data_IF_456349384071
#
_entry.id   IF_456349384071
#
_cell.length_a   1.000
_cell.length_b   1.000
_cell.length_c   1.000
_cell.angle_alpha   90.00
_cell.angle_beta   90.00
_cell.angle_gamma   90.00
#
_symmetry.space_group_name_H-M   'P 1'
#
loop_
_entity.id
_entity.type
_entity.pdbx_description
1 polymer ?
#
# COMPACT_ATOMS: atom_id res chain seq x y z
N UNK A 1 -37.52 -39.03 38.24
CA UNK A 1 -37.13 -39.44 37.30
C UNK A 1 -36.79 -37.96 36.68
N UNK A 2 -36.75 -36.89 36.91
CA UNK A 2 -36.98 -36.12 35.35
C UNK A 2 -35.38 -35.14 35.55
N UNK A 3 -34.40 -35.39 34.85
CA UNK A 3 -32.99 -34.55 34.56
C UNK A 3 -33.16 -33.71 33.24
N UNK A 4 -32.71 -32.58 33.80
CA UNK A 4 -32.66 -31.55 32.62
C UNK A 4 -31.26 -30.93 32.80
N UNK A 5 -30.64 -31.42 32.03
CA UNK A 5 -28.74 -30.89 31.75
C UNK A 5 -28.56 -29.94 30.83
N UNK A 6 -28.89 -28.69 31.22
CA UNK A 6 -28.04 -27.39 30.36
C UNK A 6 -27.04 -27.63 30.00
N UNK A 7 -26.66 -27.81 28.48
CA UNK A 7 -25.64 -27.49 28.28
C UNK A 7 -25.17 -26.47 27.50
N UNK A 8 -24.03 -25.53 28.43
CA UNK A 8 -24.00 -24.56 28.13
C UNK A 8 -22.22 -24.15 27.03
N UNK A 9 -22.62 -24.40 26.10
CA UNK A 9 -21.65 -24.03 25.31
C UNK A 9 -20.94 -22.89 25.15
N UNK A 10 -19.53 -22.86 25.39
CA UNK A 10 -18.63 -21.72 25.81
C UNK A 10 -18.15 -21.74 24.85
N UNK A 11 -18.22 -20.77 23.98
CA UNK A 11 -17.57 -20.56 22.28
C UNK A 11 -16.37 -20.00 23.22
N UNK A 12 -15.01 -20.56 22.90
CA UNK A 12 -13.90 -19.62 23.28
C UNK A 12 -13.61 -18.29 21.88
N UNK A 13 -14.01 -17.07 22.74
CA UNK A 13 -13.67 -16.13 22.29
C UNK A 13 -11.82 -15.58 22.70
N UNK A 14 -11.33 -15.57 21.33
CA UNK A 14 -9.93 -15.67 20.78
C UNK A 14 -9.64 -13.92 21.38
N UNK A 15 -9.57 -13.65 22.70
CA UNK A 15 -8.97 -12.29 23.35
C UNK A 15 -7.46 -12.18 22.11
N UNK A 16 -7.62 -11.51 21.48
CA UNK A 16 -6.22 -11.30 20.73
C UNK A 16 -5.79 -10.44 21.55
N UNK A 17 -4.81 -10.51 22.58
CA UNK A 17 -3.80 -9.66 23.74
C UNK A 17 -3.33 -8.22 23.24
N UNK A 18 -3.82 -7.81 23.64
CA UNK A 18 -3.37 -6.47 23.50
C UNK A 18 -1.92 -6.09 23.12
N UNK A 19 -1.62 -6.02 21.68
CA UNK A 19 -0.22 -5.80 21.87
C UNK A 19 0.02 -4.51 22.70
N UNK A 20 1.20 -4.80 23.23
CA UNK A 20 1.87 -3.67 24.32
C UNK A 20 2.36 -2.48 24.05
N UNK A 21 1.13 -0.99 24.23
CA UNK A 21 1.85 -0.22 24.15
C UNK A 21 3.20 0.38 23.42
N UNK A 22 4.32 0.02 23.97
CA UNK A 22 5.54 -0.30 23.42
C UNK A 22 5.86 -0.98 22.46
N UNK A 23 5.51 -2.00 21.96
CA UNK A 23 5.57 -2.91 20.55
C UNK A 23 4.86 -1.55 19.48
N UNK A 24 5.65 -1.84 18.28
CA UNK A 24 5.42 -0.85 16.57
C UNK A 24 4.33 -1.51 16.15
N UNK A 25 3.09 -0.51 15.77
CA UNK A 25 2.29 -1.51 15.22
C UNK A 25 2.48 -1.70 13.47
N UNK A 26 1.75 -2.48 13.54
CA UNK A 26 2.13 -2.92 11.64
C UNK A 26 1.52 -2.18 11.06
N UNK A 27 1.91 -1.95 9.81
CA UNK A 27 1.30 -0.81 8.94
C UNK A 27 2.24 0.32 9.07
N UNK A 28 3.14 0.62 9.82
CA UNK A 28 4.28 1.79 9.73
C UNK A 28 5.21 1.71 9.42
N UNK A 29 5.61 3.03 8.74
CA UNK A 29 7.17 2.97 7.77
C UNK A 29 8.47 2.79 8.20
N UNK A 30 9.29 1.93 7.26
CA UNK A 30 10.29 1.88 8.21
C UNK A 30 11.09 2.81 8.83
N UNK A 31 11.26 4.07 8.36
CA UNK A 31 11.81 5.37 9.04
C UNK A 31 11.56 5.23 10.44
N UNK A 32 10.21 5.34 11.36
CA UNK A 32 9.59 5.40 12.28
C UNK A 32 10.20 3.56 12.84
N UNK A 33 10.22 2.67 12.13
CA UNK A 33 10.30 1.69 12.96
C UNK A 33 12.03 1.77 13.25
N UNK A 34 12.71 2.33 12.49
CA UNK A 34 14.11 2.58 12.37
C UNK A 34 14.16 3.41 13.84
N UNK A 35 13.21 4.66 14.37
CA UNK A 35 14.08 5.46 14.91
C UNK A 35 13.47 4.64 16.24
N UNK A 36 12.05 4.26 16.57
CA UNK A 36 11.86 3.53 17.71
C UNK A 36 13.37 2.14 18.05
N UNK A 37 13.65 1.75 17.46
CA UNK A 37 14.65 0.76 17.60
C UNK A 37 15.47 1.59 18.14
N UNK A 38 16.24 2.31 17.39
CA UNK A 38 17.45 3.30 17.74
C UNK A 38 17.44 3.87 19.41
N UNK A 39 15.65 3.86 19.54
CA UNK A 39 15.42 4.89 20.92
C UNK A 39 15.94 3.40 22.03
N UNK A 40 15.23 2.23 21.73
CA UNK A 40 15.47 0.70 22.66
C UNK A 40 16.67 0.83 22.82
N UNK A 41 17.79 0.58 21.16
CA UNK A 41 19.01 0.51 21.42
C UNK A 41 19.91 1.57 22.72
N UNK A 42 19.18 2.43 22.55
CA UNK A 42 20.02 3.70 23.24
C UNK A 42 19.58 3.46 25.11
N UNK A 43 18.72 2.98 25.23
CA UNK A 43 18.20 2.92 26.13
C UNK A 43 19.27 2.23 26.90
N UNK A 44 19.72 1.10 26.45
CA UNK A 44 21.05 -0.09 27.20
C UNK A 44 22.27 0.52 26.83
N UNK A 45 22.59 1.75 26.42
CA UNK A 45 24.05 1.96 25.71
C UNK A 45 24.47 3.81 26.47
N UNK A 46 23.09 4.56 26.18
CA UNK A 46 23.16 6.04 26.13
C UNK A 46 21.67 6.74 26.74
N UNK A 47 21.52 6.89 27.95
CA UNK A 47 19.96 7.14 28.23
C UNK A 47 19.86 8.20 27.72
N UNK A 48 20.76 9.59 27.89
CA UNK A 48 20.83 10.73 27.28
C UNK A 48 20.24 10.91 25.95
N UNK A 49 21.44 10.11 24.91
CA UNK A 49 20.96 9.84 23.48
C UNK A 49 19.58 9.06 23.40
N UNK A 50 19.11 8.34 24.14
CA UNK A 50 17.46 7.94 24.33
C UNK A 50 16.77 9.17 24.07
N UNK A 51 16.90 9.68 25.25
CA UNK A 51 15.97 11.16 25.36
C UNK A 51 16.11 11.86 24.28
N UNK A 52 17.10 12.15 23.45
CA UNK A 52 17.06 12.83 22.13
C UNK A 52 16.55 12.15 20.99
N UNK A 53 16.78 10.71 21.00
CA UNK A 53 15.97 9.90 19.74
C UNK A 53 14.06 10.25 20.05
N UNK A 54 14.26 9.79 21.68
CA UNK A 54 12.75 9.67 21.67
C UNK A 54 11.98 11.21 21.49
N UNK A 55 12.36 12.48 21.11
CA UNK A 55 12.13 13.61 21.06
C UNK A 55 11.50 14.00 19.65
N UNK A 56 12.59 13.12 18.76
CA UNK A 56 12.14 12.78 17.29
C UNK A 56 10.96 11.97 16.88
N UNK A 57 10.32 11.13 17.85
CA UNK A 57 9.52 10.45 17.47
C UNK A 57 7.83 11.32 17.44
N UNK A 58 7.15 10.98 16.67
CA UNK A 58 5.85 11.62 16.50
C UNK A 58 4.93 12.41 17.26
N UNK A 59 4.83 13.56 17.13
CA UNK A 59 3.90 14.73 18.63
C UNK A 59 2.20 15.40 17.55
N UNK A 60 1.33 15.20 18.47
CA UNK A 60 0.47 16.27 17.63
C UNK A 60 0.10 17.51 17.58
N UNK A 61 1.82 17.93 17.63
CA UNK A 61 1.68 19.37 17.58
C UNK A 61 3.09 19.50 16.65
N UNK A 62 3.32 19.13 15.54
CA UNK A 62 4.62 18.55 15.14
C UNK A 62 4.85 20.68 13.99
N UNK A 63 6.06 20.94 14.64
CA UNK A 63 6.71 22.04 13.72
C UNK A 63 6.94 21.82 12.13
N UNK A 64 6.22 22.90 11.42
CA UNK A 64 6.72 22.73 10.40
C UNK A 64 7.19 23.63 9.23
N UNK A 65 8.32 23.47 8.78
CA UNK A 65 8.93 24.86 8.09
C UNK A 65 8.48 25.16 6.84
N UNK A 66 8.43 25.70 6.11
CA UNK A 66 7.86 25.86 5.20
C UNK A 66 8.45 26.79 3.89
N UNK A 67 9.36 26.40 3.23
CA UNK A 67 10.26 27.29 2.57
C UNK A 67 9.91 27.86 1.05
N UNK A 68 8.07 28.28 1.00
CA UNK A 68 8.08 28.52 -0.44
C UNK A 68 8.89 29.97 -1.57
N UNK A 69 10.04 30.24 -1.06
CA UNK A 69 11.08 31.38 -2.04
C UNK A 69 11.06 30.72 -3.23
N UNK A 70 11.07 29.62 -3.84
CA UNK A 70 11.39 29.01 -4.89
C UNK A 70 10.05 28.55 -5.36
N UNK A 71 8.61 28.76 -5.25
CA UNK A 71 7.54 29.01 -6.17
C UNK A 71 6.95 30.46 -6.32
N UNK A 72 6.47 30.25 -7.96
CA UNK A 72 6.32 31.58 -8.25
C UNK A 72 5.14 32.51 -7.56
N UNK A 73 5.23 33.58 -7.75
CA UNK A 73 4.70 34.22 -6.20
C UNK A 73 2.86 34.73 -6.72
N UNK A 74 2.37 34.28 -7.73
CA UNK A 74 1.11 33.91 -8.41
C UNK A 74 0.34 32.99 -7.93
N UNK A 75 1.27 32.05 -7.35
CA UNK A 75 1.13 30.60 -6.52
C UNK A 75 0.85 30.36 -5.52
N UNK A 76 2.08 31.29 -4.43
CA UNK A 76 2.38 30.99 -3.38
C UNK A 76 1.01 30.99 -2.46
N UNK A 77 0.54 32.13 -2.44
CA UNK A 77 -0.87 31.97 -1.61
C UNK A 77 -1.82 30.65 -1.78
N UNK A 78 -2.15 30.34 -3.05
CA UNK A 78 -2.79 28.98 -3.10
C UNK A 78 -2.04 27.56 -2.51
N UNK A 79 -1.08 27.55 -2.74
CA UNK A 79 0.18 26.66 -2.14
C UNK A 79 0.18 26.40 -0.57
N UNK A 80 -0.22 27.84 -0.26
CA UNK A 80 0.11 28.05 1.21
C UNK A 80 -1.09 27.86 1.68
N UNK A 81 -2.57 27.94 1.17
CA UNK A 81 -4.37 27.44 1.26
C UNK A 81 -4.34 26.08 1.10
N UNK A 82 -3.11 25.34 0.07
CA UNK A 82 -3.48 23.85 -0.13
C UNK A 82 -2.53 23.01 1.25
N UNK A 83 -1.41 23.62 1.69
CA UNK A 83 -0.87 23.02 3.18
C UNK A 83 -2.01 23.55 4.35
N UNK A 84 -2.60 24.18 4.04
CA UNK A 84 -3.66 24.96 5.69
C UNK A 84 -4.87 23.72 5.56
N UNK A 85 -4.70 23.67 4.48
CA UNK A 85 -6.29 22.59 4.18
C UNK A 85 -5.68 20.97 4.41
N UNK A 86 -4.89 20.70 3.87
CA UNK A 86 -4.18 19.21 4.41
C UNK A 86 -4.26 19.23 5.87
N UNK A 87 -3.65 20.49 6.61
CA UNK A 87 -3.03 20.43 7.68
C UNK A 87 -4.81 20.42 8.98
N UNK A 88 -5.81 20.88 8.05
CA UNK A 88 -7.20 21.09 8.64
C UNK A 88 -7.55 19.82 8.51
N UNK A 89 -7.25 18.77 7.28
CA UNK A 89 -7.93 17.38 7.34
C UNK A 89 -7.56 16.51 8.47
N UNK A 90 -6.52 16.58 8.34
CA UNK A 90 -5.25 15.88 9.54
C UNK A 90 -6.25 16.09 10.81
N UNK A 91 -6.69 17.29 11.47
CA UNK A 91 -6.67 17.93 12.40
C UNK A 91 -8.37 17.22 12.64
N UNK A 92 -9.45 17.35 11.70
CA UNK A 92 -10.37 16.62 11.76
C UNK A 92 -10.48 15.26 12.07
N UNK A 93 -9.86 14.46 12.13
CA UNK A 93 -9.46 12.76 12.19
C UNK A 93 -9.04 12.66 13.13
N UNK A 94 -7.75 13.64 13.73
CA UNK A 94 -7.08 13.39 15.36
C UNK A 94 -7.31 14.58 16.03
N UNK A 95 -8.11 14.38 17.56
CA UNK A 95 -8.42 15.09 18.17
C UNK A 95 -6.88 15.52 18.88
N UNK A 96 -6.54 16.86 18.77
CA UNK A 96 -5.44 17.68 19.67
C UNK A 96 -4.50 17.58 18.67
N UNK A 97 -4.36 17.70 17.47
CA UNK A 97 -3.76 17.75 16.15
C UNK A 97 -3.40 19.79 16.24
N UNK A 98 -2.46 19.86 16.17
CA UNK A 98 -1.84 21.35 16.54
C UNK A 98 -0.49 22.07 16.07
N UNK A 99 -0.39 21.77 14.61
CA UNK A 99 0.44 22.19 13.94
C UNK A 99 0.91 23.79 14.15
N UNK A 100 2.89 24.03 13.82
CA UNK A 100 2.96 25.39 14.02
C UNK A 100 3.80 25.17 12.46
N UNK A 101 3.77 26.34 12.13
CA UNK A 101 4.62 26.96 10.68
C UNK A 101 5.45 27.75 11.52
N UNK A 102 7.02 27.53 11.06
CA UNK A 102 7.94 28.35 11.04
C UNK A 102 8.36 28.88 9.85
N UNK A 103 9.46 29.82 9.94
CA UNK A 103 10.04 30.35 8.83
C UNK A 103 11.43 30.12 8.85
N UNK A 104 12.35 29.03 9.44
CA UNK A 104 13.94 28.72 9.50
C UNK A 104 13.33 27.17 10.33
N UNK A 105 14.34 26.51 9.54
CA UNK A 105 14.76 25.03 9.68
C UNK A 105 14.97 24.54 10.43
N UNK A 106 16.01 25.43 11.37
CA UNK A 106 16.31 25.24 12.90
C UNK A 106 15.07 25.09 13.90
N UNK A 107 14.19 25.87 13.59
CA UNK A 107 12.86 25.92 14.24
C UNK A 107 11.93 24.77 14.26
N UNK A 108 12.06 24.24 13.35
CA UNK A 108 11.36 22.57 12.71
C UNK A 108 12.37 21.69 13.12
N UNK A 109 13.28 21.70 14.07
CA UNK A 109 14.02 20.71 14.88
C UNK A 109 13.45 19.57 14.73
N UNK A 110 13.33 18.84 14.56
CA UNK A 110 12.42 17.18 14.93
C UNK A 110 10.87 16.68 14.34
N UNK A 111 10.53 18.49 13.64
CA UNK A 111 9.31 18.40 12.79
C UNK A 111 9.53 17.76 11.32
N UNK A 112 8.58 18.95 10.66
CA UNK A 112 8.65 18.94 9.29
C UNK A 112 9.55 19.75 8.41
N UNK A 113 10.14 19.82 7.32
CA UNK A 113 10.29 20.75 6.42
C UNK A 113 9.71 20.33 4.86
N UNK A 114 9.32 21.46 4.00
CA UNK A 114 8.49 21.54 2.88
C UNK A 114 9.53 22.84 1.95
N UNK A 115 10.08 22.08 0.94
CA UNK A 115 10.56 23.09 -0.24
C UNK A 115 10.36 22.71 -1.22
N UNK A 116 10.53 23.65 -1.97
CA UNK A 116 10.26 23.71 -3.81
C UNK A 116 11.70 23.54 -4.90
N UNK A 117 11.44 22.85 -5.60
CA UNK A 117 12.92 22.50 -6.57
C UNK A 117 11.83 22.88 -8.01
N UNK A 118 12.55 23.37 -9.14
CA UNK A 118 12.34 23.37 -10.38
C UNK A 118 11.43 22.10 -11.27
N UNK A 119 12.64 21.19 -11.10
CA UNK A 119 12.15 19.60 -11.32
C UNK A 119 13.09 18.90 -10.82
N UNK A 120 12.23 17.74 -10.04
CA UNK A 120 13.25 16.31 -9.50
C UNK A 120 13.63 15.33 -10.60
N UNK A 121 14.35 14.83 -9.92
CA UNK A 121 14.63 13.41 -10.74
C UNK A 121 13.63 12.62 -11.24
N UNK A 122 13.82 12.09 -12.37
CA UNK A 122 12.79 11.24 -13.28
C UNK A 122 11.47 11.51 -13.14
N UNK A 123 11.32 12.98 -12.99
CA UNK A 123 10.12 13.62 -12.78
C UNK A 123 9.30 13.69 -11.96
N UNK A 124 9.77 13.41 -10.91
CA UNK A 124 8.95 12.90 -9.50
C UNK A 124 9.19 14.02 -8.81
N UNK A 125 6.96 13.80 -8.37
CA UNK A 125 6.31 15.14 -7.95
C UNK A 125 7.04 15.83 -6.54
N UNK A 126 7.12 14.33 -5.96
CA UNK A 126 7.97 15.30 -4.48
C UNK A 126 9.40 13.96 -4.17
N UNK A 127 10.26 14.48 -2.69
CA UNK A 127 11.02 13.77 -2.77
C UNK A 127 11.01 13.24 -1.12
N UNK A 128 10.90 12.71 -0.27
CA UNK A 128 11.17 12.32 1.31
C UNK A 128 12.12 12.26 1.92
N UNK A 129 12.91 12.68 2.34
CA UNK A 129 14.22 12.60 3.17
C UNK A 129 13.87 12.21 5.07
N UNK A 130 14.24 11.10 5.55
CA UNK A 130 14.10 11.17 6.73
C UNK A 130 15.38 11.05 7.66
N UNK A 131 15.66 11.94 8.94
CA UNK A 131 17.05 12.13 9.31
C UNK A 131 16.52 11.99 10.87
N UNK A 132 17.55 10.94 11.71
CA UNK A 132 17.61 11.15 12.81
C UNK A 132 18.46 11.97 13.67
N UNK A 133 18.73 13.16 13.12
CA UNK A 133 19.58 14.09 13.60
C UNK A 133 18.55 14.98 14.27
N UNK A 134 18.81 15.47 15.86
CA UNK A 134 17.81 15.92 16.44
C UNK A 134 18.18 18.04 16.06
N UNK A 135 18.77 17.93 15.60
CA UNK A 135 18.99 19.31 15.58
C UNK A 135 18.40 19.71 14.16
N UNK A 136 17.99 18.78 13.38
CA UNK A 136 17.21 19.14 11.71
C UNK A 136 15.67 18.82 11.95
N UNK A 137 15.15 19.36 10.70
CA UNK A 137 13.81 18.68 10.37
C UNK A 137 13.75 17.60 10.24
N UNK A 138 13.00 16.28 10.78
CA UNK A 138 12.93 14.93 10.90
C UNK A 138 12.40 14.26 9.23
N UNK A 139 11.59 15.00 8.87
CA UNK A 139 11.11 14.41 7.65
C UNK A 139 11.38 15.63 6.60
N UNK A 140 12.22 15.95 5.53
CA UNK A 140 12.16 16.95 4.62
C UNK A 140 11.72 16.53 3.56
N UNK A 141 10.68 17.49 3.07
CA UNK A 141 9.91 17.05 1.95
C UNK A 141 10.24 18.14 0.68
N UNK A 142 10.75 17.91 -0.83
CA UNK A 142 11.10 18.75 -1.46
C UNK A 142 9.90 18.10 -2.53
N UNK A 143 9.46 19.72 -3.04
CA UNK A 143 8.29 19.07 -4.01
C UNK A 143 8.73 19.34 -5.39
N UNK A 144 8.69 19.27 -5.99
CA UNK A 144 8.92 19.60 -7.85
C UNK A 144 7.95 20.38 -7.71
N UNK A 145 7.84 21.91 -8.89
CA UNK A 145 7.37 22.56 -9.57
C UNK A 145 6.53 21.86 -10.97
N UNK A 146 7.67 20.84 -11.21
CA UNK A 146 7.11 20.08 -13.00
C UNK A 146 7.09 18.58 -11.98
N UNK A 147 5.89 17.84 -12.74
CA UNK A 147 5.43 16.34 -12.22
C UNK A 147 5.93 15.93 -13.63
N UNK A 148 7.37 15.61 -14.02
CA UNK A 148 7.42 15.01 -15.67
C UNK A 148 7.08 16.85 -16.75
N UNK A 149 5.84 16.22 -17.49
CA UNK A 149 5.63 17.83 -18.21
C UNK A 149 4.85 18.43 -17.85
N UNK A 150 3.91 17.88 -16.57
CA UNK A 150 2.85 18.75 -16.53
C UNK A 150 3.24 20.03 -14.92
N UNK A 151 2.74 20.83 -14.82
CA UNK A 151 3.27 22.38 -13.66
C UNK A 151 2.33 21.23 -12.28
N UNK A 152 3.27 21.65 -11.54
CA UNK A 152 1.97 21.27 -9.85
C UNK A 152 1.38 22.39 -9.96
N UNK A 153 0.17 21.85 -9.10
CA UNK A 153 -1.38 22.37 -9.01
C UNK A 153 -1.00 22.26 -7.52
N UNK A 154 -2.43 23.19 -7.23
CA UNK A 154 -2.86 22.64 -5.39
C UNK A 154 -3.34 22.03 -5.40
N UNK A 155 -3.89 21.19 -5.75
CA UNK A 155 -4.55 19.45 -5.28
C UNK A 155 -2.86 18.54 -5.02
N UNK A 156 -2.17 18.61 -5.97
CA UNK A 156 -0.54 18.40 -5.87
C UNK A 156 -0.16 18.41 -4.59
N UNK A 157 0.10 19.64 -4.65
CA UNK A 157 0.67 20.30 -3.16
C UNK A 157 -0.27 19.82 -1.97
N UNK A 158 -1.43 20.03 -2.14
CA UNK A 158 -2.52 19.49 -1.03
C UNK A 158 -1.87 18.13 -0.56
N UNK A 159 -2.27 17.27 -1.90
CA UNK A 159 -1.83 15.65 -1.45
C UNK A 159 -0.59 15.40 -0.87
N UNK A 160 0.59 16.16 -1.34
CA UNK A 160 1.58 16.18 -0.71
C UNK A 160 1.83 16.27 0.83
N UNK A 161 1.12 17.49 0.83
CA UNK A 161 1.00 17.41 2.74
C UNK A 161 0.72 16.54 3.17
N UNK A 162 -0.58 16.08 2.69
CA UNK A 162 -1.35 14.97 3.75
C UNK A 162 -0.18 13.66 3.89
N UNK A 163 -0.10 13.51 2.88
CA UNK A 163 1.37 12.28 2.73
C UNK A 163 2.56 12.61 4.01
N UNK A 164 2.69 13.25 3.64
CA UNK A 164 4.15 14.01 4.49
C UNK A 164 3.55 14.00 5.56
N UNK A 165 2.90 14.69 6.23
CA UNK A 165 2.11 14.46 7.48
C UNK A 165 2.10 12.83 8.08
N UNK A 166 1.06 11.97 7.26
CA UNK A 166 1.23 10.80 7.48
C UNK A 166 2.58 10.00 7.51
N UNK A 167 3.28 10.24 6.57
CA UNK A 167 4.71 9.94 6.53
C UNK A 167 5.98 9.90 7.84
N UNK A 168 5.17 11.45 8.16
CA UNK A 168 5.95 11.87 10.01
C UNK A 168 4.79 10.69 11.05
N UNK A 169 3.98 11.03 11.08
CA UNK A 169 2.78 10.06 11.62
C UNK A 169 3.53 8.64 11.39
N UNK A 170 4.72 8.02 10.71
CA UNK A 170 4.73 6.91 10.48
C UNK A 170 4.45 5.77 9.70
N UNK A 171 3.37 6.56 9.19
CA UNK A 171 2.31 5.90 8.27
C UNK A 171 3.22 5.22 7.33
N UNK A 172 2.61 3.65 6.97
CA UNK A 172 3.03 3.22 5.52
C UNK A 172 2.64 3.81 4.37
N UNK A 173 3.26 4.03 2.88
CA UNK A 173 2.49 4.11 1.88
C UNK A 173 1.43 2.88 1.60
N UNK A 174 -0.07 3.24 0.75
CA UNK A 174 -0.46 2.73 0.62
C UNK A 174 -1.01 2.60 -0.59
N UNK A 175 -1.17 1.42 -1.49
CA UNK A 175 -1.42 1.52 -3.15
C UNK A 175 -3.24 1.91 -3.84
N UNK A 176 -3.93 2.60 -2.00
CA UNK A 176 -5.51 2.55 -2.43
C UNK A 176 -5.23 4.18 -3.26
N UNK A 177 -6.51 3.83 -3.47
CA UNK A 177 -6.83 5.77 -3.96
C UNK A 177 -7.69 6.04 -3.11
N UNK A 178 -7.31 7.07 -2.82
CA UNK A 178 -8.26 8.31 -2.54
C UNK A 178 -8.28 8.65 -0.29
N UNK A 179 -7.22 7.99 -0.39
CA UNK A 179 -6.46 8.00 1.23
C UNK A 179 -5.40 8.54 1.03
N UNK A 180 -4.76 9.33 2.23
CA UNK A 180 -3.71 10.40 2.58
C UNK A 180 -2.46 9.63 2.41
N UNK A 181 -2.52 8.22 2.32
CA UNK A 181 -0.74 7.45 2.22
C UNK A 181 -1.05 6.84 0.95
N UNK A 182 -2.37 7.20 0.22
CA UNK A 182 -2.32 6.72 -1.46
C UNK A 182 -1.45 8.21 -2.78
N UNK A 183 -0.04 8.20 -2.44
CA UNK A 183 0.65 9.21 -2.92
C UNK A 183 0.93 8.57 -4.18
N UNK A 184 0.54 9.54 -5.22
CA UNK A 184 1.44 9.36 -6.93
C UNK A 184 2.34 10.44 -7.36
N UNK A 185 3.20 10.19 -7.98
CA UNK A 185 3.77 11.29 -9.03
C UNK A 185 3.31 12.10 -9.73
N UNK A 186 2.15 11.55 -10.52
CA UNK A 186 1.20 11.85 -11.66
C UNK A 186 0.66 13.28 -11.22
N UNK A 187 0.43 14.21 -11.98
CA UNK A 187 -0.70 15.00 -11.84
C UNK A 187 -2.26 15.21 -11.42
N UNK A 188 -2.76 14.94 -10.69
CA UNK A 188 -4.31 14.60 -10.62
C UNK A 188 -5.34 15.81 -9.87
N UNK A 189 -6.67 15.45 -10.63
CA UNK A 189 -7.16 16.43 -10.19
C UNK A 189 -8.25 16.27 -9.06
N UNK A 190 -7.86 15.00 -8.78
CA UNK A 190 -8.22 14.25 -7.35
C UNK A 190 -7.76 14.35 -6.42
N UNK A 191 -8.48 15.36 -5.10
CA UNK A 191 -7.99 15.17 -3.19
C UNK A 191 -8.28 13.81 -2.97
N UNK A 192 -7.09 13.87 -2.38
CA UNK A 192 -6.87 12.55 -0.62
C UNK A 192 -7.76 13.72 0.16
N UNK A 193 -7.76 12.35 1.18
CA UNK A 193 -8.17 12.39 2.36
C UNK A 193 -7.70 11.55 3.20
N UNK A 194 -7.49 12.00 5.08
CA UNK A 194 -7.37 11.06 5.44
C UNK A 194 -7.90 9.51 5.69
N UNK A 195 -7.86 8.51 6.19
CA UNK A 195 -8.95 7.73 6.00
C UNK A 195 -9.02 7.33 7.40
N UNK A 196 -10.09 6.65 7.81
CA UNK A 196 -10.25 6.50 9.70
C UNK A 196 -9.37 5.16 9.88
N UNK A 197 -9.07 4.39 8.86
CA UNK A 197 -7.76 3.09 9.24
C UNK A 197 -6.22 4.13 9.28
N UNK A 198 -5.82 5.13 8.70
CA UNK A 198 -4.98 5.63 8.86
C UNK A 198 -4.91 7.05 9.76
N UNK A 199 -6.08 7.28 10.41
CA UNK A 199 -6.25 8.14 11.74
C UNK A 199 -6.08 6.97 12.98
N UNK A 200 -6.88 6.02 13.15
CA UNK A 200 -6.68 5.23 14.04
C UNK A 200 -4.92 4.55 14.74
N UNK A 201 -4.25 3.80 12.73
CA UNK A 201 -3.13 3.56 13.33
C UNK A 201 -1.84 5.19 13.32
N UNK A 202 -1.79 5.94 12.92
CA UNK A 202 -1.64 7.77 13.35
C UNK A 202 -1.44 7.57 15.17
N UNK A 203 -3.31 7.05 15.66
CA UNK A 203 -3.06 7.09 16.99
C UNK A 203 -2.13 6.45 17.91
N UNK A 204 -2.42 4.90 17.28
CA UNK A 204 -1.58 4.17 17.83
C UNK A 204 0.16 4.35 17.69
N UNK A 205 0.42 4.87 16.74
CA UNK A 205 2.05 5.49 16.90
C UNK A 205 2.30 6.60 17.37
N UNK A 206 1.31 7.21 18.03
CA UNK A 206 1.62 8.59 18.69
C UNK A 206 1.17 8.06 20.62
N UNK A 207 0.24 6.83 20.64
CA UNK A 207 0.07 5.85 21.92
C UNK A 207 1.87 5.50 22.07
N UNK A 208 2.31 5.09 21.41
CA UNK A 208 3.85 4.36 21.57
C UNK A 208 4.45 5.31 21.63
N UNK A 209 4.81 6.65 20.90
CA UNK A 209 5.39 7.42 21.47
C UNK A 209 5.51 7.88 22.35
N UNK A 210 4.35 8.12 23.14
CA UNK A 210 3.97 8.85 24.33
C UNK A 210 4.40 7.89 25.17
N UNK A 211 4.46 6.41 25.40
CA UNK A 211 4.81 4.96 26.17
C UNK A 211 6.26 5.50 25.93
N UNK A 212 6.77 5.43 25.02
CA UNK A 212 8.13 5.27 25.16
C UNK A 212 8.79 6.26 25.76
N UNK A 213 8.57 7.81 25.39
CA UNK A 213 9.19 8.99 25.91
C UNK A 213 8.89 8.57 27.61
N UNK A 214 7.75 8.51 28.02
CA UNK A 214 7.27 7.98 29.29
C UNK A 214 8.41 7.16 30.47
N UNK A 215 8.65 5.88 29.48
CA UNK A 215 9.46 4.61 29.85
C UNK A 215 10.85 5.73 29.93
N UNK A 216 11.48 6.47 29.01
CA UNK A 216 12.81 6.54 29.26
C UNK A 216 12.64 7.70 30.02
N UNK A 217 11.80 8.81 30.07
CA UNK A 217 11.35 9.52 31.85
C UNK A 217 11.88 9.02 33.15
N UNK A 218 11.28 8.05 32.82
CA UNK A 218 11.53 6.83 34.24
C UNK A 218 12.95 6.06 34.18
N UNK A 219 13.54 6.36 33.46
CA UNK A 219 14.93 5.33 33.54
C UNK A 219 14.93 3.94 32.78
N UNK A 220 13.64 3.38 32.49
CA UNK A 220 13.10 2.39 32.23
C UNK A 220 14.67 1.56 30.72
N UNK A 221 15.00 0.32 31.39
CA UNK A 221 15.41 0.13 30.37
C UNK A 221 14.20 -1.22 29.35
N UNK A 222 14.65 -0.82 27.66
CA UNK A 222 13.64 -1.32 26.44
C UNK A 222 14.41 -2.12 26.04
N UNK A 223 13.74 -3.51 25.56
CA UNK A 223 13.97 -4.40 24.78
C UNK A 223 13.92 -4.12 22.98
N UNK A 224 15.98 -4.19 23.31
CA UNK A 224 16.05 -3.83 21.55
C UNK A 224 15.74 -4.90 20.85
N UNK A 225 15.07 -5.49 20.86
CA UNK A 225 15.03 -7.11 19.98
C UNK A 225 14.46 -6.17 18.35
N UNK A 226 15.29 -6.43 17.46
CA UNK A 226 15.18 -6.36 15.79
C UNK A 226 14.11 -7.39 15.38
N UNK A 227 12.95 -7.40 15.04
CA UNK A 227 12.66 -8.44 13.98
C UNK A 227 13.39 -8.56 12.19
N UNK A 228 13.50 -9.74 11.51
CA UNK A 228 13.73 -10.10 10.41
C UNK A 228 12.66 -10.26 9.73
N UNK A 229 12.13 -9.96 8.59
CA UNK A 229 11.78 -10.81 7.72
C UNK A 229 12.08 -11.80 6.52
N UNK A 230 12.07 -13.20 6.37
CA UNK A 230 12.43 -14.01 5.38
C UNK A 230 11.38 -14.35 4.81
N UNK A 231 11.43 -15.01 3.73
CA UNK A 231 10.48 -15.29 2.98
C UNK A 231 10.74 -15.61 1.76
N UNK A 232 10.33 -17.48 2.10
CA UNK A 232 10.37 -18.67 0.63
C UNK A 232 10.60 -17.96 -0.46
N UNK A 233 9.76 -17.52 -1.16
CA UNK A 233 10.29 -16.58 -2.70
C UNK A 233 8.89 -15.36 -2.62
N UNK A 234 9.69 -14.66 -3.63
CA UNK A 234 9.03 -13.10 -4.02
C UNK A 234 8.03 -13.70 -5.24
N UNK A 235 8.12 -15.07 -6.13
CA UNK A 235 7.23 -14.59 -7.36
C UNK A 235 7.02 -16.60 -6.93
N UNK A 236 5.36 -16.63 -7.36
CA UNK A 236 4.66 -17.83 -7.33
C UNK A 236 3.82 -17.75 -9.06
N UNK A 237 4.56 -19.24 -9.62
CA UNK A 237 3.77 -19.23 -10.74
C UNK A 237 2.27 -20.01 -10.02
N UNK A 238 1.10 -19.98 -10.51
CA UNK A 238 0.07 -20.59 -10.31
C UNK A 238 -0.29 -21.19 -11.81
N UNK A 239 0.21 -20.70 -13.05
CA UNK A 239 0.00 -21.75 -14.07
C UNK A 239 -1.70 -21.10 -14.95
N UNK A 240 -2.27 -22.08 -15.35
CA UNK A 240 -3.76 -21.54 -16.14
C UNK A 240 -4.58 -22.58 -15.74
N UNK A 241 -5.74 -21.45 -15.23
CA UNK A 241 -6.73 -22.15 -14.54
C UNK A 241 -8.02 -21.87 -15.12
N UNK A 242 -9.24 -22.81 -15.39
CA UNK A 242 -10.51 -22.51 -16.01
C UNK A 242 -11.01 -21.57 -14.85
N UNK A 243 -12.18 -20.26 -15.52
CA UNK A 243 -12.70 -19.48 -14.86
C UNK A 243 -14.26 -20.36 -14.22
N UNK A 244 -13.74 -19.68 -12.60
CA UNK A 244 -14.64 -20.00 -11.48
C UNK A 244 -13.63 -21.24 -10.46
N UNK A 245 -12.30 -21.83 -11.20
CA UNK A 245 -11.77 -22.62 -10.76
C UNK A 245 -10.52 -22.05 -10.00
N UNK A 246 -10.96 -22.41 -8.45
CA UNK A 246 -9.71 -20.89 -7.76
C UNK A 246 -8.63 -21.40 -8.05
N UNK A 247 -7.32 -20.55 -7.56
CA UNK A 247 -5.74 -20.73 -7.60
C UNK A 247 -5.66 -20.82 -5.97
N UNK A 248 -4.89 -21.65 -5.60
CA UNK A 248 -4.55 -21.90 -3.85
C UNK A 248 -3.17 -22.16 -4.19
N UNK A 249 -2.52 -21.47 -3.35
CA UNK A 249 -0.84 -22.05 -2.86
C UNK A 249 -0.89 -21.42 -1.87
N UNK A 250 0.22 -21.76 -1.15
CA UNK A 250 0.77 -21.41 0.28
C UNK A 250 2.91 -21.12 0.10
N UNK A 251 3.52 -20.45 1.13
CA UNK A 251 4.45 -20.19 1.21
C UNK A 251 4.94 -19.91 2.53
N UNK A 252 6.22 -19.92 2.72
CA UNK A 252 6.58 -19.66 4.24
C UNK A 252 7.03 -18.59 4.35
N UNK A 253 6.88 -17.87 5.69
CA UNK A 253 7.77 -16.83 6.21
C UNK A 253 8.50 -17.00 7.72
N UNK A 254 9.29 -16.64 7.97
CA UNK A 254 10.24 -16.63 8.87
C UNK A 254 10.90 -15.05 9.89
N UNK A 255 11.10 -15.80 11.00
CA UNK A 255 11.18 -13.92 11.78
C UNK A 255 12.99 -14.38 12.24
N UNK A 256 13.83 -14.30 11.24
CA UNK A 256 15.51 -14.22 11.57
C UNK A 256 15.94 -13.09 12.35
N UNK A 257 14.87 -12.30 13.02
CA UNK A 257 15.52 -11.47 13.61
C UNK A 257 15.81 -11.89 15.64
N UNK A 258 15.97 -11.11 16.49
CA UNK A 258 16.04 -11.41 17.55
C UNK A 258 14.98 -10.71 18.73
N UNK A 259 13.93 -10.54 17.95
CA UNK A 259 12.76 -9.47 18.92
C UNK A 259 11.56 -10.17 17.58
N UNK A 260 10.59 -10.20 18.67
CA UNK A 260 8.75 -10.44 17.92
C UNK A 260 8.87 -9.65 16.95
N UNK A 261 8.12 -10.24 15.83
CA UNK A 261 7.73 -9.51 14.19
C UNK A 261 6.35 -9.63 14.84
N UNK A 262 5.43 -8.53 14.36
CA UNK A 262 3.83 -8.67 13.98
C UNK A 262 3.79 -8.64 12.65
N UNK A 263 3.29 -9.46 11.89
CA UNK A 263 2.43 -8.82 10.57
C UNK A 263 1.20 -9.14 10.30
N UNK A 264 0.75 -8.27 9.33
CA UNK A 264 -0.31 -8.35 8.63
C UNK A 264 -0.02 -8.92 7.18
N UNK A 265 -0.82 -9.84 6.64
CA UNK A 265 -0.97 -10.65 5.19
C UNK A 265 -2.36 -10.34 4.72
N UNK A 266 -2.67 -9.31 3.78
CA UNK A 266 -3.50 -9.35 2.76
C UNK A 266 -3.29 -9.57 1.24
N UNK A 267 -4.08 -9.55 0.30
CA UNK A 267 -3.46 -9.64 -1.44
C UNK A 267 -3.92 -7.73 -1.75
N UNK A 268 -3.30 -7.64 -2.65
CA UNK A 268 -3.52 -6.54 -3.25
C UNK A 268 -4.95 -5.90 -4.09
N UNK A 269 -5.55 -7.01 -4.37
CA UNK A 269 -6.89 -7.14 -5.03
C UNK A 269 -8.23 -7.89 -4.60
N UNK A 270 -9.51 -7.47 -4.09
CA UNK A 270 -10.17 -8.30 -4.03
C UNK A 270 -10.56 -9.35 -4.18
N UNK A 271 -9.94 -9.52 -5.61
CA UNK A 271 -10.06 -11.29 -5.84
C UNK A 271 -9.20 -12.38 -4.99
N UNK A 272 -7.82 -11.28 -4.78
CA UNK A 272 -7.25 -12.26 -4.36
C UNK A 272 -7.21 -12.19 -2.80
N UNK A 273 -7.66 -13.11 -1.61
CA UNK A 273 -7.15 -13.25 -0.27
C UNK A 273 -6.31 -14.46 0.25
N UNK A 274 -5.46 -13.71 1.03
CA UNK A 274 -4.43 -13.98 1.84
C UNK A 274 -4.65 -13.97 3.41
N UNK A 275 -3.80 -15.46 3.95
CA UNK A 275 -3.94 -15.20 5.16
C UNK A 275 -2.54 -15.34 5.77
N UNK A 276 -1.96 -15.64 6.75
CA UNK A 276 -1.19 -16.07 7.19
C UNK A 276 -0.57 -15.56 9.47
N UNK A 277 0.35 -16.10 9.86
CA UNK A 277 0.61 -15.72 11.09
C UNK A 277 0.26 -14.13 11.36
N UNK A 278 -0.17 -13.91 12.37
CA UNK A 278 0.07 -12.17 13.03
C UNK A 278 1.05 -11.75 13.67
N UNK A 279 2.03 -12.73 14.24
CA UNK A 279 2.97 -12.76 15.27
C UNK A 279 3.76 -14.11 15.02
N UNK A 280 5.38 -13.43 15.01
CA UNK A 280 6.20 -14.58 14.85
C UNK A 280 7.35 -13.83 16.08
N UNK A 281 7.66 -15.15 16.83
CA UNK A 281 9.09 -14.93 18.01
C UNK A 281 10.11 -14.90 17.56
N UNK A 282 11.30 -14.78 17.51
CA UNK A 282 12.74 -14.41 16.87
C UNK A 282 13.14 -15.86 17.04
N UNK A 283 13.10 -16.48 15.38
CA UNK A 283 13.72 -17.62 15.33
C UNK A 283 12.16 -18.68 14.39
N UNK A 284 10.80 -17.67 14.94
CA UNK A 284 9.63 -18.61 14.47
C UNK A 284 9.81 -18.34 12.93
N UNK A 285 8.82 -19.68 12.41
CA UNK A 285 8.20 -19.59 11.11
C UNK A 285 7.13 -20.01 11.00
N UNK A 286 6.22 -19.48 10.08
CA UNK A 286 4.71 -19.46 9.69
C UNK A 286 4.28 -20.00 8.43
N UNK A 287 2.99 -20.28 7.97
CA UNK A 287 3.06 -20.37 6.28
C UNK A 287 1.81 -19.53 6.04
N UNK A 288 2.09 -19.11 5.19
CA UNK A 288 0.84 -17.91 4.00
C UNK A 288 0.34 -18.89 3.49
N UNK A 289 -0.73 -18.44 3.59
CA UNK A 289 -2.03 -19.14 2.51
C UNK A 289 -2.77 -18.33 1.76
N UNK A 290 -2.39 -18.31 0.50
CA UNK A 290 -3.91 -17.50 -0.60
C UNK A 290 -4.35 -18.37 -1.07
N UNK A 291 -5.17 -17.18 -1.65
CA UNK A 291 -6.47 -18.18 -2.69
C UNK A 291 -6.88 -16.83 -3.54
N UNK A 292 -7.02 -17.41 -4.70
CA UNK A 292 -7.63 -16.34 -6.35
C UNK A 292 -8.43 -16.90 -6.51
N UNK A 293 -9.75 -16.19 -6.28
CA UNK A 293 -10.84 -16.27 -7.00
C UNK A 293 -11.15 -15.51 -8.64
N UNK A 294 -11.36 -16.97 -9.63
CA UNK A 294 -10.64 -16.75 -10.93
C UNK A 294 -12.31 -16.50 -11.61
N UNK A 295 -13.76 -16.31 -10.38
CA UNK A 295 -15.04 -16.56 -11.18
C UNK A 295 -15.29 -15.14 -11.87
N UNK A 296 -14.75 -13.66 -11.89
CA UNK A 296 -14.81 -12.68 -12.47
C UNK A 296 -14.04 -12.15 -13.46
N UNK A 297 -12.59 -12.74 -13.83
CA UNK A 297 -11.02 -12.80 -14.26
C UNK A 297 -11.19 -13.25 -15.30
N UNK A 298 -10.57 -12.66 -16.29
CA UNK A 298 -9.83 -13.50 -17.76
C UNK A 298 -7.88 -13.38 -18.19
N UNK A 299 -7.60 -13.91 -18.28
CA UNK A 299 -6.05 -13.33 -18.94
C UNK A 299 -5.53 -13.67 -18.01
N UNK A 300 -4.26 -13.30 -18.55
CA UNK A 300 -3.27 -13.39 -17.97
C UNK A 300 -2.90 -12.16 -16.79
N UNK A 301 -2.95 -12.60 -15.53
CA UNK A 301 -3.35 -11.90 -14.06
C UNK A 301 -1.78 -11.67 -13.43
N UNK A 302 -1.46 -10.32 -12.69
CA UNK A 302 -0.03 -10.95 -11.87
C UNK A 302 -0.86 -9.60 -10.43
N UNK A 303 -0.99 -10.22 -9.69
CA UNK A 303 -1.46 -9.54 -8.32
C UNK A 303 -0.45 -9.94 -7.29
N UNK A 304 -0.32 -9.40 -6.20
CA UNK A 304 0.27 -9.55 -4.80
C UNK A 304 -0.31 -9.76 -3.69
N UNK A 305 0.36 -10.93 -3.45
CA UNK A 305 0.60 -10.92 -1.81
C UNK A 305 1.17 -10.16 -0.90
N UNK A 306 0.86 -8.87 -0.26
CA UNK A 306 1.40 -7.73 0.27
C UNK A 306 1.27 -8.22 1.92
N UNK A 307 2.97 -8.28 2.26
CA UNK A 307 3.09 -9.11 4.24
C UNK A 307 3.51 -7.33 4.64
N UNK A 308 3.19 -7.15 5.96
CA UNK A 308 3.01 -5.57 6.25
C UNK A 308 3.77 -6.25 7.66
N UNK A 309 5.49 -5.86 7.44
CA UNK A 309 5.78 -6.20 8.84
C UNK A 309 6.16 -5.39 9.74
N UNK A 310 6.86 -5.29 11.06
CA UNK A 310 7.51 -4.74 11.87
C UNK A 310 9.06 -4.53 12.19
N UNK A 311 9.70 -5.09 10.16
CA UNK A 311 10.62 -5.53 10.10
C UNK A 311 11.52 -3.50 9.72
N UNK A 312 11.66 -3.05 10.57
CA UNK A 312 12.26 -2.00 9.89
C UNK A 312 12.91 -1.72 8.27
N UNK A 313 14.08 -2.85 7.96
CA UNK A 313 14.34 -2.69 6.70
C UNK A 313 13.15 -2.98 5.71
N UNK A 314 12.50 -3.73 6.30
CA UNK A 314 11.54 -4.76 5.03
C UNK A 314 9.76 -4.50 5.56
N UNK A 315 9.64 -3.08 5.78
CA UNK A 315 7.87 -2.89 6.40
C UNK A 315 6.90 -3.29 5.65
N UNK A 316 7.07 -3.42 4.50
CA UNK A 316 5.94 -4.16 3.66
C UNK A 316 7.15 -4.78 2.28
N UNK A 317 6.64 -6.12 1.96
CA UNK A 317 7.23 -6.88 1.29
C UNK A 317 6.00 -7.81 0.03
N UNK A 318 5.65 -7.78 -1.20
CA UNK A 318 5.10 -8.35 -1.85
C UNK A 318 5.55 -9.74 -2.57
N UNK A 319 4.72 -10.62 -2.64
CA UNK A 319 4.94 -11.85 -3.49
C UNK A 319 4.10 -11.75 -4.52
N UNK A 320 4.52 -11.65 -6.03
CA UNK A 320 3.67 -11.66 -6.81
C UNK A 320 3.42 -13.25 -7.31
N UNK A 321 1.92 -13.06 -7.62
CA UNK A 321 1.50 -14.34 -8.12
C UNK A 321 0.81 -13.98 -9.27
N UNK A 322 1.49 -14.57 -10.02
CA UNK A 322 1.15 -14.82 -11.44
C UNK A 322 0.35 -15.99 -12.21
N UNK A 323 -0.40 -15.85 -12.77
CA UNK A 323 -1.61 -16.60 -13.06
C UNK A 323 -2.56 -16.35 -14.12
N UNK A 324 -2.91 -17.27 -15.19
CA UNK A 324 -3.44 -17.40 -16.29
C UNK A 324 -5.17 -17.56 -16.07
N UNK A 325 -5.75 -16.97 -16.26
CA UNK A 325 -7.18 -17.53 -16.41
C UNK A 325 -8.15 -17.65 -17.87
N UNK A 326 -8.09 -18.60 -18.17
CA UNK A 326 -8.78 -19.38 -19.41
C UNK A 326 -10.42 -19.38 -18.65
N UNK A 327 -11.16 -18.12 -19.89
CA UNK A 327 -12.35 -18.09 -19.28
C UNK A 327 -13.32 -19.04 -20.17
N UNK A 328 -14.26 -19.36 -19.78
CA UNK A 328 -15.40 -20.33 -20.79
C UNK A 328 -15.62 -20.02 -21.85
N UNK A 329 -15.77 -18.77 -22.16
CA UNK A 329 -15.82 -18.04 -23.55
C UNK A 329 -15.53 -16.36 -23.55
N UNK A 330 -14.55 -16.32 -24.62
CA UNK A 330 -14.02 -14.96 -25.09
C UNK A 330 -13.93 -14.95 -26.49
N UNK A 331 -13.61 -13.50 -26.80
CA UNK A 331 -13.02 -12.58 -27.99
C UNK A 331 -11.71 -13.54 -28.25
N UNK A 332 -11.11 -13.71 -29.49
CA UNK A 332 -10.17 -13.63 -30.01
C UNK A 332 -9.68 -12.88 -30.90
N UNK A 333 -9.04 -11.57 -30.77
CA UNK A 333 -8.80 -10.47 -31.96
C UNK A 333 -7.49 -10.82 -32.74
N UNK A 334 -7.14 -11.07 -34.19
CA UNK A 334 -5.79 -11.36 -34.33
C UNK A 334 -5.01 -10.30 -34.42
N UNK A 335 -3.64 -10.10 -34.24
CA UNK A 335 -3.08 -8.90 -33.77
C UNK A 335 -3.06 -8.41 -32.72
N UNK A 336 -4.55 -8.60 -31.82
CA UNK A 336 -4.36 -8.28 -30.41
C UNK A 336 -5.50 -7.01 -30.34
N UNK A 337 -5.69 -6.41 -28.64
CA UNK A 337 -7.09 -6.33 -28.20
C UNK A 337 -7.31 -4.66 -28.89
N UNK A 338 -6.67 -4.56 -29.89
CA UNK A 338 -6.46 -2.86 -30.31
C UNK A 338 -7.26 -2.73 -31.57
N UNK A 339 -8.27 -2.79 -32.11
CA UNK A 339 -8.60 -2.63 -33.35
C UNK A 339 -8.57 -0.89 -33.91
N UNK A 340 -7.33 -0.97 -34.82
CA UNK A 340 -7.71 0.51 -36.08
C UNK A 340 -7.81 -0.23 -37.30
N UNK A 341 -9.30 -0.42 -37.55
CA UNK A 341 -9.64 -0.82 -38.70
C UNK A 341 -9.88 1.07 -39.35
N UNK A 342 -9.38 0.44 -40.91
CA UNK A 342 -9.83 1.35 -42.13
C UNK A 342 -10.71 1.52 -42.42
N UNK A 343 -11.48 2.38 -42.62
CA UNK A 343 -12.95 2.55 -43.11
C UNK A 343 -13.52 1.70 -44.31
N UNK A 344 -14.66 0.52 -43.43
CA UNK A 344 -15.31 -0.19 -44.20
C UNK A 344 -14.50 -1.66 -44.50
N UNK A 345 -13.36 -1.86 -43.60
CA UNK A 345 -12.45 -2.78 -43.99
C UNK A 345 -13.50 -4.19 -42.82
N UNK A 346 -13.36 -4.95 -43.28
CA UNK A 346 -13.55 -6.36 -42.51
C UNK A 346 -13.00 -6.82 -41.20
N UNK A 347 -13.51 -6.72 -39.97
CA UNK A 347 -12.48 -7.33 -38.91
C UNK A 347 -12.78 -9.15 -38.19
N UNK A 348 -12.27 -9.78 -38.40
CA UNK A 348 -12.52 -11.20 -37.81
C UNK A 348 -12.27 -11.25 -36.64
N UNK A 349 -13.20 -11.79 -35.63
CA UNK A 349 -13.55 -11.70 -33.93
C UNK A 349 -14.03 -13.43 -34.10
N UNK A 350 -13.17 -13.91 -33.43
CA UNK A 350 -13.21 -15.36 -33.05
C UNK A 350 -13.80 -15.34 -31.61
N UNK A 351 -15.19 -16.05 -31.64
CA UNK A 351 -15.30 -16.32 -30.77
C UNK A 351 -15.33 -17.22 -29.76
N UNK A 352 -14.33 -17.90 -29.32
CA UNK A 352 -14.06 -19.23 -29.00
C UNK A 352 -14.50 -19.11 -27.30
N UNK A 353 -15.21 -20.70 -27.04
CA UNK A 353 -15.44 -21.34 -26.17
C UNK A 353 -14.78 -22.78 -25.67
N UNK A 354 -14.86 -22.84 -24.08
CA UNK A 354 -14.09 -23.75 -23.72
C UNK A 354 -14.83 -25.42 -24.27
N UNK A 355 -14.14 -26.30 -24.66
CA UNK A 355 -15.02 -27.45 -25.75
C UNK A 355 -15.42 -28.51 -24.33
N UNK A 356 -15.13 -28.61 -23.11
CA UNK A 356 -15.87 -28.77 -22.14
C UNK A 356 -17.22 -28.58 -22.11
N UNK A 357 -17.59 -27.29 -22.18
CA UNK A 357 -18.38 -25.89 -21.56
C UNK A 357 -19.11 -25.64 -22.83
N UNK A 358 -19.41 -26.23 -24.00
CA UNK A 358 -19.83 -25.47 -25.44
C UNK A 358 -20.93 -24.31 -25.36
N UNK A 359 -21.19 -23.24 -25.40
CA UNK A 359 -21.86 -22.35 -25.66
C UNK A 359 -22.74 -21.91 -26.87
N UNK A 360 -24.02 -22.39 -27.32
CA UNK A 360 -24.65 -21.95 -28.20
C UNK A 360 -25.19 -20.30 -28.29
N UNK A 361 -24.62 -19.74 -29.25
CA UNK A 361 -24.89 -18.26 -29.65
C UNK A 361 -26.38 -18.14 -29.97
N UNK A 362 -27.13 -17.60 -29.65
CA UNK A 362 -28.57 -17.39 -29.91
C UNK A 362 -28.86 -16.33 -31.34
N UNK A 363 -28.07 -15.07 -30.81
CA UNK A 363 -27.64 -13.68 -31.40
C UNK A 363 -26.91 -12.71 -31.03
N UNK A 364 -26.22 -12.24 -32.43
CA UNK A 364 -25.05 -11.33 -32.03
C UNK A 364 -25.42 -9.73 -32.05
N UNK A 365 -25.06 -9.07 -31.53
CA UNK A 365 -25.25 -7.29 -32.49
C UNK A 365 -24.10 -6.41 -31.71
N UNK A 366 -23.66 -5.82 -32.72
CA UNK A 366 -22.98 -4.71 -32.68
C UNK A 366 -23.22 -3.28 -31.93
N UNK A 367 -22.35 -3.31 -30.06
CA UNK A 367 -22.92 -2.33 -29.50
C UNK A 367 -21.81 -0.74 -29.72
N UNK A 368 -22.18 0.39 -29.81
CA UNK A 368 -21.10 1.44 -29.55
C UNK A 368 -20.24 1.64 -31.00
N UNK A 369 -20.36 0.75 -32.22
CA UNK A 369 -19.62 0.97 -33.44
C UNK A 369 -20.69 0.32 -34.62
N UNK A 370 -20.88 1.99 -35.46
CA UNK A 370 -21.78 1.45 -36.55
C UNK A 370 -21.17 0.31 -37.55
N UNK A 371 -22.26 -0.58 -37.56
CA UNK A 371 -21.60 -2.06 -38.42
C UNK A 371 -22.55 -2.65 -39.11
N UNK A 372 -22.64 -3.77 -40.14
CA UNK A 372 -23.33 -5.12 -39.85
C UNK A 372 -22.39 -5.95 -39.40
N UNK A 373 -23.02 -6.91 -38.86
CA UNK A 373 -22.68 -8.22 -37.81
C UNK A 373 -22.65 -9.31 -38.46
N UNK A 374 -22.13 -10.32 -39.15
CA UNK A 374 -22.57 -11.55 -39.28
C UNK A 374 -21.56 -12.74 -38.35
N UNK A 375 -22.35 -13.64 -38.16
CA UNK A 375 -21.46 -14.44 -37.33
C UNK A 375 -21.87 -16.27 -37.89
N UNK A 376 -21.01 -16.84 -38.14
CA UNK A 376 -20.41 -18.31 -38.51
C UNK A 376 -20.06 -19.09 -37.59
N UNK A 377 -20.28 -20.40 -37.55
CA UNK A 377 -19.74 -21.28 -36.83
C UNK A 377 -17.92 -21.53 -37.31
N UNK A 378 -17.17 -21.67 -36.81
CA UNK A 378 -15.49 -21.39 -36.80
C UNK A 378 -14.94 -22.71 -36.66
N UNK A 379 -14.06 -23.40 -37.19
CA UNK A 379 -12.89 -24.32 -36.80
C UNK A 379 -11.60 -24.07 -37.23
N UNK A 380 -10.40 -23.58 -36.56
CA UNK A 380 -9.23 -23.70 -37.34
C UNK A 380 -8.04 -23.93 -36.40
N UNK A 381 -6.85 -23.25 -36.41
CA UNK A 381 -5.75 -22.79 -35.94
C UNK A 381 -5.73 -21.50 -35.19
N UNK A 382 -5.47 -21.21 -34.49
CA UNK A 382 -5.35 -19.09 -33.37
C UNK A 382 -4.81 -19.33 -32.32
N UNK A 383 -3.69 -18.39 -32.73
CA UNK A 383 -2.88 -17.91 -31.39
C UNK A 383 -3.42 -17.21 -30.45
N UNK A 384 -2.99 -17.50 -28.88
CA UNK A 384 -4.12 -16.73 -27.72
C UNK A 384 -2.74 -16.11 -27.01
N UNK A 385 -3.11 -14.42 -27.90
CA UNK A 385 -1.68 -13.44 -27.12
C UNK A 385 -2.28 -13.20 -25.51
N UNK A 386 -2.85 -13.48 -25.48
CA UNK A 386 -3.57 -13.11 -24.11
C UNK A 386 -3.11 -13.81 -22.58
N UNK A 387 -3.28 -15.35 -23.34
CA UNK A 387 -2.44 -16.51 -22.45
C UNK A 387 -0.99 -17.15 -22.95
N UNK A 388 -0.58 -16.08 -23.98
CA UNK A 388 0.54 -16.42 -24.28
C UNK A 388 0.93 -17.96 -24.94
N UNK A 389 -0.14 -18.49 -25.48
CA UNK A 389 -0.15 -19.54 -26.29
C UNK A 389 0.10 -19.28 -27.86
N UNK A 390 1.00 -20.15 -28.16
CA UNK A 390 0.83 -20.41 -29.70
C UNK A 390 -0.08 -20.93 -30.16
N UNK A 391 -0.40 -21.09 -31.86
CA UNK A 391 -1.70 -21.69 -32.17
C UNK A 391 -1.69 -22.70 -32.24
N UNK A 392 -3.12 -22.90 -31.66
CA UNK A 392 -3.30 -24.06 -31.10
C UNK A 392 -5.34 -24.69 -31.77
N UNK A 393 -5.45 -25.47 -32.16
CA UNK A 393 -6.91 -25.83 -32.57
C UNK A 393 -7.77 -25.48 -32.07
N UNK A 394 -8.82 -24.62 -32.10
CA UNK A 394 -9.97 -24.18 -31.82
C UNK A 394 -11.19 -24.16 -32.51
N UNK A 395 -12.53 -23.82 -31.72
CA UNK A 395 -13.46 -23.95 -31.91
C UNK A 395 -14.50 -22.89 -31.91
N UNK A 396 -15.57 -22.62 -32.62
CA UNK A 396 -16.01 -20.89 -32.47
C UNK A 396 -17.53 -20.89 -32.82
#
# INVERSE_FOLDING_TARGET
>A
MTSAILAAALLPVFAQEAASPLETPVGTNGDYQSLVLAVRRATTVDPKRAGRLAGLLPRLDPVIYWDDRNVPAVSREAFRGARDFALAEWGQVLGGFKPRIVTSPAAAAGGLSFSFETRLAQGAGATHFADQNATTPRLETVLGLRRGEFYTGQIDVHNEVLFAVGTYFGLLPNKGFGGAMGRTDRTTSLGTSPRANEALLADQTFTQATAIRKAIANGQRLSPGSPKLWVETKSLDLGVRVQGQPAETSFTVANNGNGPMSLQVLGDCACLSAMGPTRLEAGESGVVRARYNTAQVGGSLKHQVLIRTTDPEQPVIGVTMNLAVRTLARFIVPGGPTLMPTDGAPVDLYFVTDPSKPVKIKSAQADGMPGDLTSEPWQGTLADADLAEGPLPREG
#
